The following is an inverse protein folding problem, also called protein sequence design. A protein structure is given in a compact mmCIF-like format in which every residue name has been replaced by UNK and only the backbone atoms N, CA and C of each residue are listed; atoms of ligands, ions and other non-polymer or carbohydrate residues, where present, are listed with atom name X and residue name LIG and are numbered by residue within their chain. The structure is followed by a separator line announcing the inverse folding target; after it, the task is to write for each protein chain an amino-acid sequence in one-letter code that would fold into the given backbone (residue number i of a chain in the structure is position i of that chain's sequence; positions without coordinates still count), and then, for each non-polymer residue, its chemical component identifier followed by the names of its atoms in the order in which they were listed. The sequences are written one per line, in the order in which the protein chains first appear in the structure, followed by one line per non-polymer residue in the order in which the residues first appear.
data_IF_115272224940
#
_entry.id   IF_115272224940
#
_cell.length_a   1.000
_cell.length_b   1.000
_cell.length_c   1.000
_cell.angle_alpha   90.00
_cell.angle_beta   90.00
_cell.angle_gamma   90.00
#
_symmetry.space_group_name_H-M   'P 1'
#
loop_
_entity.id
_entity.type
_entity.pdbx_description
1 polymer ?
#
# COMPACT_ATOMS: atom_id res chain seq x y z
N UNK A 1 -8.09 -12.44 1.62
CA UNK A 1 -6.81 -12.06 2.22
C UNK A 1 -7.56 -11.07 2.83
N UNK A 2 -7.26 -11.70 4.27
CA UNK A 2 -7.59 -10.85 6.00
C UNK A 2 -6.03 -10.35 6.42
N UNK A 3 -5.46 -9.82 6.86
CA UNK A 3 -4.36 -9.03 7.26
C UNK A 3 -4.72 -8.32 8.85
N UNK A 4 -3.62 -9.39 9.62
CA UNK A 4 -3.96 -9.35 11.18
C UNK A 4 -2.90 -8.37 11.78
N UNK A 5 -3.25 -7.15 11.77
CA UNK A 5 -2.06 -6.67 13.06
C UNK A 5 -2.24 -6.17 14.38
N UNK A 6 -0.56 -6.83 15.22
CA UNK A 6 -0.92 -6.99 16.43
C UNK A 6 -1.73 -5.43 16.78
N UNK A 7 -2.32 -5.20 17.44
CA UNK A 7 -2.98 -4.12 18.11
C UNK A 7 -2.03 -3.68 19.56
N UNK A 8 -1.30 -2.52 19.10
CA UNK A 8 -1.23 -1.78 20.58
C UNK A 8 -2.60 -1.24 20.86
N UNK A 9 -2.20 -1.03 22.27
CA UNK A 9 -3.33 0.12 22.68
C UNK A 9 -4.02 1.54 21.97
N UNK A 10 -3.19 1.65 21.48
CA UNK A 10 -2.91 2.78 20.43
C UNK A 10 -3.73 3.08 19.18
N UNK A 11 -2.90 1.61 18.82
CA UNK A 11 -3.71 1.51 17.39
C UNK A 11 -4.90 1.18 17.62
N UNK A 12 -5.55 0.20 19.07
CA UNK A 12 -6.89 -0.06 19.27
C UNK A 12 -7.79 1.48 19.73
N UNK A 13 -7.48 2.40 20.57
CA UNK A 13 -7.89 3.67 19.86
C UNK A 13 -8.28 4.23 19.21
N UNK A 14 -6.98 4.50 18.17
CA UNK A 14 -7.69 4.88 17.12
C UNK A 14 -8.50 4.36 16.17
N UNK A 15 -8.33 2.93 16.08
CA UNK A 15 -9.43 2.28 14.78
C UNK A 15 -10.53 2.42 15.53
N UNK A 16 -10.96 2.46 16.59
CA UNK A 16 -12.54 2.64 17.51
C UNK A 16 -12.81 3.99 17.28
N UNK A 17 -12.09 5.05 17.06
CA UNK A 17 -12.30 6.18 16.62
C UNK A 17 -12.71 6.37 15.07
N UNK A 18 -11.69 5.63 14.58
CA UNK A 18 -12.57 5.69 13.11
C UNK A 18 -14.05 4.81 12.80
N UNK A 19 -13.50 3.67 13.85
CA UNK A 19 -14.74 2.70 12.87
C UNK A 19 -16.14 3.86 13.92
N UNK A 20 -16.37 4.73 14.91
CA UNK A 20 -16.94 5.51 15.49
C UNK A 20 -18.10 6.40 14.20
N UNK A 21 -16.44 7.23 13.45
CA UNK A 21 -16.74 7.90 12.35
C UNK A 21 -17.31 7.86 10.96
N UNK A 22 -16.61 6.39 10.61
CA UNK A 22 -16.71 5.99 9.61
C UNK A 22 -17.89 4.30 9.27
N UNK A 23 -18.49 3.96 10.65
CA UNK A 23 -18.89 2.84 10.65
C UNK A 23 -17.63 2.07 11.14
N UNK A 24 -18.31 0.59 11.48
CA UNK A 24 -17.69 -0.85 11.92
C UNK A 24 -17.64 -1.46 10.57
N UNK A 25 -18.32 -1.20 9.33
CA UNK A 25 -18.21 -1.85 8.28
C UNK A 25 -17.92 -0.39 7.17
N UNK A 26 -17.00 -0.56 6.73
CA UNK A 26 -16.92 0.89 5.60
C UNK A 26 -16.66 -0.30 4.04
N UNK A 27 -16.77 0.80 2.89
CA UNK A 27 -16.18 -0.19 1.80
C UNK A 27 -15.62 1.28 1.13
N UNK A 28 -14.28 0.80 0.42
CA UNK A 28 -14.02 1.48 -0.64
C UNK A 28 -13.56 1.20 -1.71
N UNK A 29 -13.93 2.15 -2.94
CA UNK A 29 -13.50 1.73 -4.33
C UNK A 29 -12.41 2.46 -4.65
N UNK A 30 -10.95 2.24 -5.07
CA UNK A 30 -9.55 2.58 -5.71
C UNK A 30 -9.73 2.81 -7.05
N UNK A 31 -10.44 3.70 -7.18
CA UNK A 31 -10.38 4.62 -8.34
C UNK A 31 -11.74 5.87 -8.42
N UNK A 32 -13.13 5.20 -8.51
CA UNK A 32 -14.23 6.13 -8.19
C UNK A 32 -13.89 7.37 -6.87
N UNK A 33 -13.76 7.07 -6.01
CA UNK A 33 -13.14 8.00 -4.82
C UNK A 33 -12.53 8.84 -4.40
N UNK A 34 -12.34 9.90 -5.85
CA UNK A 34 -11.36 10.22 -6.23
C UNK A 34 -9.95 10.48 -5.43
N UNK A 35 -9.06 9.57 -6.03
CA UNK A 35 -7.32 9.77 -5.93
C UNK A 35 -7.52 9.19 -3.98
N UNK A 36 -7.57 8.34 -3.21
CA UNK A 36 -7.32 7.76 -2.00
C UNK A 36 -7.65 8.61 -1.15
N UNK A 37 -8.58 9.55 -0.81
CA UNK A 37 -9.53 10.66 -0.03
C UNK A 37 -9.70 9.67 1.27
N UNK A 38 -10.80 8.89 0.48
CA UNK A 38 -11.55 8.54 1.38
C UNK A 38 -10.58 7.17 2.47
N UNK A 39 -10.08 6.51 1.28
CA UNK A 39 -8.85 5.61 1.54
C UNK A 39 -8.15 5.56 2.95
N UNK A 40 -7.64 6.78 2.52
CA UNK A 40 -6.16 7.67 3.56
C UNK A 40 -7.34 8.15 4.68
N UNK A 41 -8.70 8.29 5.11
CA UNK A 41 -9.34 8.57 6.04
C UNK A 41 -9.67 7.41 6.50
N UNK A 42 -10.14 6.54 6.19
CA UNK A 42 -10.58 5.53 6.92
C UNK A 42 -9.26 4.53 7.47
N UNK A 43 -8.64 4.31 6.72
CA UNK A 43 -6.56 3.62 6.54
C UNK A 43 -5.83 4.35 6.58
N UNK A 44 -6.24 5.10 7.56
CA UNK A 44 -4.71 6.06 8.25
C UNK A 44 -3.18 5.67 7.87
N UNK A 45 -3.36 4.87 7.99
CA UNK A 45 -1.72 4.00 8.36
C UNK A 45 -1.29 3.73 7.16
N UNK A 46 -0.16 4.37 6.19
CA UNK A 46 0.40 4.48 5.19
C UNK A 46 0.75 2.90 4.52
N UNK A 47 1.50 2.35 5.46
CA UNK A 47 1.97 0.28 5.30
C UNK A 47 0.81 -0.71 5.17
N UNK A 48 0.00 -0.50 6.37
CA UNK A 48 -1.88 -1.43 5.72
C UNK A 48 -2.05 -0.53 4.55
N UNK A 49 -1.94 0.55 3.92
CA UNK A 49 -2.68 1.26 2.90
C UNK A 49 -1.73 0.36 1.89
N UNK A 50 -0.37 0.46 1.25
CA UNK A 50 0.44 -0.32 0.92
C UNK A 50 0.26 -1.81 0.41
N UNK A 51 -0.14 -2.28 2.14
CA UNK A 51 0.14 -3.95 1.99
C UNK A 51 -1.05 -4.41 1.46
N UNK A 52 -1.98 -3.84 1.46
CA UNK A 52 -3.93 -4.64 1.32
C UNK A 52 -3.53 -4.26 0.05
N UNK A 53 -3.24 -3.18 -1.07
CA UNK A 53 -3.21 -2.67 -2.31
C UNK A 53 -2.09 -3.44 -3.27
N UNK A 54 -1.09 -3.91 -2.45
CA UNK A 54 -0.21 -4.83 -2.74
C UNK A 54 -0.51 -6.09 -2.96
N UNK A 55 -1.05 -6.43 -1.80
CA UNK A 55 -1.62 -8.00 -1.84
C UNK A 55 -2.53 -8.39 -2.76
N UNK A 56 -3.77 -6.93 -3.10
CA UNK A 56 -4.89 -7.16 -4.30
C UNK A 56 -4.49 -7.41 -5.72
N UNK A 57 -3.65 -6.39 -5.55
CA UNK A 57 -2.98 -6.21 -7.11
C UNK A 57 -1.63 -7.39 -7.63
N UNK A 58 -1.19 -8.02 -6.37
CA UNK A 58 -0.43 -9.13 -6.78
C UNK A 58 -1.11 -10.61 -6.45
N UNK A 59 -1.76 -10.55 -6.00
CA UNK A 59 -2.60 -11.55 -5.95
C UNK A 59 -4.05 -11.62 -7.21
N UNK A 60 -3.75 -10.38 -7.97
CA UNK A 60 -4.42 -10.62 -8.94
C UNK A 60 -6.01 -10.79 -8.55
N UNK A 61 -6.64 -10.11 -7.64
CA UNK A 61 -7.88 -10.18 -6.96
C UNK A 61 -8.66 -8.69 -7.10
N UNK A 62 -9.85 -8.23 -7.04
CA UNK A 62 -10.37 -6.92 -6.76
C UNK A 62 -11.02 -6.64 -5.62
N UNK A 63 -11.05 -7.74 -4.55
CA UNK A 63 -11.77 -7.14 -3.43
C UNK A 63 -10.82 -7.74 -2.17
N UNK A 64 -10.44 -6.72 -1.21
CA UNK A 64 -9.50 -7.20 0.08
C UNK A 64 -10.23 -6.37 1.38
N UNK A 65 -10.49 -7.65 2.96
CA UNK A 65 -10.45 -7.02 3.58
C UNK A 65 -9.28 -7.02 4.88
N UNK A 66 -9.23 -5.23 4.96
CA UNK A 66 -8.61 -4.99 5.99
C UNK A 66 -9.56 -5.22 7.79
N UNK A 67 -8.87 -5.44 8.59
CA UNK A 67 -9.86 -6.28 9.78
C UNK A 67 -8.99 -6.07 10.79
N UNK A 68 -8.97 -4.69 11.81
CA UNK A 68 -8.45 -4.23 12.92
C UNK A 68 -9.29 -5.12 14.39
N UNK A 69 -8.59 -6.07 14.99
CA UNK A 69 -9.45 -6.45 15.77
C UNK A 69 -8.55 -6.72 16.99
N UNK A 70 -8.87 -5.94 18.09
CA UNK A 70 -8.40 -5.98 19.50
C UNK A 70 -8.57 -7.62 20.19
N UNK A 71 -8.44 -7.92 21.19
CA UNK A 71 -7.68 -9.48 21.91
C UNK A 71 -9.30 -10.12 22.19
N UNK A 72 -10.87 -9.63 22.37
CA UNK A 72 -11.86 -9.72 22.79
C UNK A 72 -12.55 -9.12 21.04
N UNK A 73 -12.51 -8.29 20.53
CA UNK A 73 -13.85 -8.07 19.23
C UNK A 73 -12.78 -7.21 18.12
N UNK A 74 -13.54 -7.66 16.96
CA UNK A 74 -13.72 -6.98 15.73
C UNK A 74 -13.69 -5.36 15.94
N UNK A 75 -13.21 -4.52 15.53
CA UNK A 75 -12.84 -3.03 15.31
C UNK A 75 -13.56 -2.56 14.48
N UNK A 76 -12.95 -1.81 13.22
CA UNK A 76 -13.58 -1.88 11.73
C UNK A 76 -13.02 -2.89 11.06
N UNK A 77 -14.07 -3.10 9.94
CA UNK A 77 -13.86 -3.89 8.78
C UNK A 77 -14.02 -2.90 7.60
N UNK A 78 -12.72 -2.81 6.59
CA UNK A 78 -12.30 -2.02 5.84
C UNK A 78 -12.83 -2.68 4.55
N UNK A 79 -13.65 -3.12 3.52
CA UNK A 79 -13.47 -3.10 2.60
C UNK A 79 -12.83 -2.72 1.16
N UNK A 80 -11.88 -2.62 0.48
CA UNK A 80 -11.15 -2.49 0.00
C UNK A 80 -11.16 -3.37 -1.73
N UNK A 81 -11.62 -2.28 -2.60
CA UNK A 81 -11.99 -2.63 -4.21
C UNK A 81 -11.12 -1.94 -5.07
N UNK A 82 -10.44 -2.88 -5.74
CA UNK A 82 -9.22 -2.24 -6.34
C UNK A 82 -9.77 -2.17 -7.81
N UNK A 83 -9.90 -1.29 -8.76
CA UNK A 83 -10.16 -1.49 -10.13
C UNK A 83 -9.00 -1.86 -10.95
N UNK A 84 -9.47 -2.68 -12.12
CA UNK A 84 -8.42 -2.98 -12.98
C UNK A 84 -7.17 -2.40 -13.57
N UNK A 85 -7.32 -1.31 -13.19
CA UNK A 85 -7.19 0.03 -13.98
C UNK A 85 -5.55 0.13 -12.96
N UNK A 86 -6.18 0.57 -11.96
CA UNK A 86 -5.07 0.77 -10.33
C UNK A 86 -3.99 -0.70 -10.63
N UNK A 87 -4.93 -2.09 -10.30
CA UNK A 87 -3.99 -3.01 -10.54
C UNK A 87 -3.06 -3.08 -11.68
N UNK A 88 -3.42 -2.89 -12.98
CA UNK A 88 -2.63 -2.74 -13.93
C UNK A 88 -1.38 -1.53 -14.00
N UNK A 89 -2.04 -0.26 -13.13
CA UNK A 89 -0.95 0.46 -13.36
C UNK A 89 0.20 0.59 -12.20
N UNK A 90 -0.30 -0.37 -10.63
CA UNK A 90 0.34 -0.53 -9.44
C UNK A 90 1.53 -1.85 -10.34
N UNK A 91 1.06 -3.05 -11.12
CA UNK A 91 1.92 -3.79 -11.62
C UNK A 91 2.88 -3.62 -12.71
N UNK A 92 2.87 -2.38 -13.37
CA UNK A 92 3.24 -1.51 -14.12
C UNK A 92 4.21 -1.03 -13.30
N UNK A 93 4.26 -0.56 -12.58
CA UNK A 93 5.13 0.38 -11.80
C UNK A 93 5.86 -0.16 -10.81
N UNK A 94 5.75 -1.69 -10.27
CA UNK A 94 6.32 -2.83 -10.12
C UNK A 94 7.45 -3.14 -11.01
N UNK A 95 6.65 -3.39 -12.24
CA UNK A 95 7.83 -4.26 -13.29
C UNK A 95 8.48 -3.11 -13.31
N UNK A 96 8.66 -1.95 -13.79
CA UNK A 96 9.48 -0.89 -13.99
C UNK A 96 10.50 -1.11 -13.17
N UNK A 97 10.34 -0.79 -12.05
CA UNK A 97 11.39 -1.07 -10.56
C UNK A 97 12.50 -2.45 -10.69
N UNK A 98 11.61 -3.53 -11.00
CA UNK A 98 12.16 -4.80 -11.36
C UNK A 98 13.30 -4.15 -12.30
N UNK A 99 12.75 -4.19 -13.32
CA UNK A 99 13.30 -3.82 -14.94
C UNK A 99 14.63 -3.05 -15.24
N UNK A 100 14.61 -1.74 -14.04
CA UNK A 100 15.64 -0.96 -13.80
C UNK A 100 16.17 -0.83 -12.93
N UNK A 101 15.38 -1.65 -11.56
CA UNK A 101 16.55 -1.01 -10.55
C UNK A 101 16.93 -2.29 -9.66
N UNK A 102 16.32 -3.61 -9.32
CA UNK A 102 16.61 -4.68 -8.50
C UNK A 102 18.12 -5.54 -8.94
N UNK A 103 18.52 -5.45 -10.30
CA UNK A 103 19.64 -5.74 -10.45
C UNK A 103 20.81 -4.57 -9.84
N UNK A 104 20.90 -3.52 -9.17
CA UNK A 104 21.60 -2.49 -8.53
C UNK A 104 21.40 -2.86 -6.80
N UNK A 105 19.88 -3.32 -6.63
CA UNK A 105 19.75 -3.84 -5.57
C UNK A 105 20.64 -4.73 -5.07
N UNK A 106 20.19 -5.72 -5.81
CA UNK A 106 21.26 -7.44 -4.91
C UNK A 106 22.45 -7.48 -5.59
N UNK A 107 22.75 -6.28 -6.61
CA UNK A 107 24.45 -6.53 -7.22
C UNK A 107 25.36 -5.30 -7.28
N UNK A 108 26.45 -5.21 -6.04
CA UNK A 108 27.06 -4.53 -5.63
C UNK A 108 27.56 -3.29 -6.56
N UNK A 109 28.08 -4.40 -7.60
CA UNK A 109 29.48 -4.25 -8.71
C UNK A 109 28.35 -3.68 -9.54
N UNK A 110 26.55 -3.50 -9.70
CA UNK A 110 26.06 -2.58 -10.72
C UNK A 110 26.20 -1.04 -10.38
N UNK A 111 26.01 -0.15 -11.27
CA UNK A 111 26.54 1.07 -11.11
C UNK A 111 24.88 1.47 -10.84
N UNK A 112 25.59 2.25 -10.19
CA UNK A 112 23.74 3.33 -9.70
C UNK A 112 22.77 3.55 -11.03
N UNK A 113 21.60 3.11 -10.85
CA UNK A 113 20.73 3.12 -12.45
C UNK A 113 20.35 4.74 -12.48
N UNK A 114 20.03 4.72 -13.66
CA UNK A 114 19.97 6.81 -14.25
C UNK A 114 18.64 7.07 -14.23
N UNK A 115 18.13 7.34 -12.76
CA UNK A 115 16.96 7.61 -12.82
C UNK A 115 16.14 8.62 -13.80
N UNK A 116 15.79 8.22 -15.00
CA UNK A 116 15.40 9.10 -15.64
C UNK A 116 13.52 8.89 -15.27
N UNK A 117 13.21 10.80 -14.94
CA UNK A 117 12.69 11.42 -14.68
C UNK A 117 10.97 11.06 -15.76
N UNK A 118 11.32 11.65 -16.47
CA UNK A 118 10.48 11.00 -17.73
C UNK A 118 9.93 9.60 -17.95
N UNK A 119 10.48 8.65 -17.45
CA UNK A 119 10.29 6.83 -17.40
C UNK A 119 9.81 6.95 -15.80
N UNK A 120 10.17 7.67 -14.88
CA UNK A 120 10.08 7.14 -13.26
C UNK A 120 8.35 8.38 -13.25
N UNK A 121 7.39 8.31 -14.08
CA UNK A 121 6.49 9.64 -13.94
C UNK A 121 5.39 9.14 -12.57
N UNK A 122 5.90 7.58 -12.37
CA UNK A 122 4.73 6.67 -11.26
C UNK A 122 5.63 7.19 -9.83
N UNK A 123 6.70 7.83 -9.74
CA UNK A 123 7.60 8.36 -8.35
C UNK A 123 7.29 9.52 -8.44
N UNK A 124 6.84 10.23 -6.74
CA UNK A 124 6.96 11.42 -6.96
C UNK A 124 7.56 12.13 -7.08
N UNK A 125 8.95 11.72 -6.31
CA UNK A 125 10.48 12.70 -6.25
C UNK A 125 11.38 11.41 -6.45
N UNK A 126 12.86 11.76 -6.62
CA UNK A 126 14.24 10.92 -7.01
C UNK A 126 14.17 10.48 -5.70
N UNK A 127 14.46 11.65 -4.70
CA UNK A 127 14.69 11.40 -3.44
C UNK A 127 14.23 9.97 -2.55
N UNK A 128 12.97 9.66 -2.67
CA UNK A 128 12.18 8.96 -2.08
C UNK A 128 12.45 7.83 -2.77
N UNK A 129 12.33 7.43 -4.19
CA UNK A 129 12.71 6.52 -5.00
C UNK A 129 14.61 5.96 -4.59
N UNK A 130 15.22 6.98 -4.61
CA UNK A 130 16.56 6.53 -3.84
C UNK A 130 16.54 5.79 -2.56
N UNK A 131 16.01 6.35 -1.72
CA UNK A 131 15.51 5.87 -0.07
C UNK A 131 15.19 4.73 -0.03
N UNK A 132 13.90 4.38 -1.02
CA UNK A 132 13.50 2.87 -0.83
C UNK A 132 13.86 2.01 -1.30
N UNK A 133 14.81 2.08 -2.59
CA UNK A 133 16.03 1.72 -2.93
C UNK A 133 17.06 0.98 -2.45
N UNK A 134 18.02 2.17 -1.52
CA UNK A 134 18.83 2.17 -0.91
C UNK A 134 18.54 0.93 0.68
N UNK A 135 17.21 1.25 1.48
CA UNK A 135 16.75 0.78 1.99
C UNK A 135 16.28 -1.21 1.50
N UNK A 136 16.14 -1.15 0.45
CA UNK A 136 16.33 -2.76 -0.06
C UNK A 136 17.55 -3.22 -0.12
N UNK A 137 18.45 -2.27 -0.57
CA UNK A 137 19.96 -2.69 -0.65
C UNK A 137 20.72 -3.42 0.45
N UNK A 138 20.27 -2.33 2.11
CA UNK A 138 20.74 -2.69 2.90
C UNK A 138 19.72 -4.52 3.86
N UNK A 139 19.28 -4.55 3.11
CA UNK A 139 18.39 -5.74 3.94
C UNK A 139 19.09 -7.37 3.46
#
# INVERSE_FOLDING_TARGET
MEYKTRTTTQTVTKEQSIAAEYGVFSSVNLMTDGFSGAFNAIVPDKDHRLQITHSIACGNIRDGFLVYAAATHIIPVVHVRVEPTVTWTYRSALSATEDNYLAWVYDPAVAVPELNLTRVKHCLDRATLLQSLGLWRAL
#
